data_IF_953926362897
#
_entry.id   IF_953926362897
#
_cell.length_a   1.000
_cell.length_b   1.000
_cell.length_c   1.000
_cell.angle_alpha   90.00
_cell.angle_beta   90.00
_cell.angle_gamma   90.00
#
_symmetry.space_group_name_H-M   'P 1'
#
loop_
_entity.id
_entity.type
_entity.pdbx_description
1 polymer ?
#
# COMPACT_ATOMS: atom_id res chain seq x y z
N UNK A 1 25.02 26.34 -12.87
CA UNK A 1 24.30 25.57 -13.68
C UNK A 1 22.82 25.24 -12.83
N UNK A 2 21.43 25.51 -13.83
CA UNK A 2 20.37 24.84 -12.77
C UNK A 2 19.44 24.35 -14.11
N UNK A 3 18.22 23.88 -13.40
CA UNK A 3 17.35 23.30 -14.68
C UNK A 3 15.90 24.69 -14.54
N UNK A 4 15.94 25.11 -15.73
CA UNK A 4 14.51 25.78 -16.22
C UNK A 4 12.92 24.79 -17.09
N UNK A 5 12.07 25.24 -16.77
CA UNK A 5 10.84 24.96 -17.25
C UNK A 5 10.85 25.96 -18.58
N UNK A 6 10.29 25.41 -19.75
CA UNK A 6 10.07 25.77 -20.71
C UNK A 6 8.90 25.29 -21.78
N UNK A 7 7.78 25.99 -21.91
CA UNK A 7 6.74 25.06 -22.64
C UNK A 7 7.22 25.36 -24.36
N UNK A 8 7.16 24.47 -25.05
CA UNK A 8 7.70 23.96 -26.10
C UNK A 8 6.10 24.92 -26.96
N UNK A 9 6.18 25.62 -27.34
CA UNK A 9 4.94 26.83 -28.66
C UNK A 9 4.75 25.93 -29.87
N UNK A 10 5.35 24.68 -29.88
CA UNK A 10 4.94 23.85 -31.27
C UNK A 10 4.39 22.36 -30.87
N UNK A 11 4.80 21.98 -29.66
CA UNK A 11 4.03 20.96 -29.43
C UNK A 11 3.68 20.78 -27.93
N UNK A 12 3.17 21.92 -27.22
CA UNK A 12 2.46 22.65 -26.05
C UNK A 12 3.20 21.74 -24.80
N UNK A 13 4.19 20.99 -25.26
CA UNK A 13 5.13 20.01 -23.95
C UNK A 13 5.80 20.85 -23.26
N UNK A 14 5.61 20.43 -22.24
CA UNK A 14 6.41 21.18 -21.40
C UNK A 14 8.01 20.77 -21.02
N UNK A 15 9.06 21.49 -21.23
CA UNK A 15 10.35 21.01 -21.40
C UNK A 15 11.31 21.11 -20.12
N UNK A 16 12.03 20.66 -19.64
CA UNK A 16 12.98 20.40 -18.43
C UNK A 16 14.44 20.77 -19.55
N UNK A 17 15.24 21.66 -19.37
CA UNK A 17 16.28 22.49 -19.81
C UNK A 17 17.65 23.09 -18.88
N UNK A 18 18.81 22.08 -19.06
CA UNK A 18 19.70 22.84 -18.25
C UNK A 18 20.45 24.15 -18.77
N UNK A 19 20.33 25.39 -17.92
CA UNK A 19 20.84 26.34 -18.01
C UNK A 19 21.50 27.00 -16.94
N UNK A 20 22.28 28.08 -17.45
CA UNK A 20 23.27 28.71 -16.98
C UNK A 20 23.17 30.28 -17.00
N UNK A 21 23.38 30.80 -15.83
CA UNK A 21 23.27 32.89 -15.90
C UNK A 21 24.49 32.97 -17.02
N UNK A 22 24.36 33.74 -17.79
CA UNK A 22 25.41 34.64 -18.49
C UNK A 22 25.47 36.18 -17.70
N UNK A 23 26.47 36.14 -16.87
CA UNK A 23 26.63 37.90 -16.28
C UNK A 23 27.90 38.15 -16.45
N UNK A 24 27.60 39.26 -18.04
CA UNK A 24 29.01 40.04 -18.04
C UNK A 24 28.84 41.46 -17.20
N UNK A 25 30.20 41.49 -16.87
CA UNK A 25 29.79 43.15 -16.43
C UNK A 25 29.42 44.54 -16.99
N UNK A 26 28.41 44.93 -16.54
CA UNK A 26 27.93 45.81 -17.57
C UNK A 26 26.11 45.66 -18.37
N UNK A 27 26.07 44.11 -18.29
CA UNK A 27 25.02 43.79 -18.95
C UNK A 27 24.05 43.02 -18.18
N UNK A 28 22.83 43.12 -18.13
CA UNK A 28 22.02 42.06 -17.78
C UNK A 28 21.79 41.30 -17.85
N UNK A 29 21.90 40.13 -16.24
CA UNK A 29 21.45 38.57 -16.55
C UNK A 29 20.66 37.71 -17.24
N UNK A 30 21.79 37.33 -18.44
CA UNK A 30 20.65 36.25 -19.12
C UNK A 30 20.97 34.90 -18.77
N UNK A 31 19.76 34.27 -18.98
CA UNK A 31 19.51 32.66 -19.12
C UNK A 31 19.67 32.34 -20.49
N UNK A 32 20.88 31.04 -20.42
CA UNK A 32 21.46 30.73 -21.70
C UNK A 32 21.02 28.90 -21.30
N UNK A 33 20.04 28.63 -22.44
CA UNK A 33 19.76 27.47 -22.53
C UNK A 33 20.82 26.39 -22.85
N UNK A 34 21.38 25.65 -22.57
CA UNK A 34 22.54 24.82 -22.60
C UNK A 34 22.12 23.59 -23.96
N UNK A 35 20.80 23.15 -22.50
CA UNK A 35 20.91 21.53 -23.69
C UNK A 35 19.14 21.38 -23.13
N UNK A 36 18.46 20.62 -24.06
CA UNK A 36 17.40 19.83 -23.47
C UNK A 36 17.62 18.70 -22.21
N UNK A 37 17.30 18.58 -21.44
CA UNK A 37 17.08 17.61 -20.83
C UNK A 37 15.93 16.51 -21.30
N UNK A 38 14.65 16.83 -20.68
CA UNK A 38 13.63 15.58 -20.97
C UNK A 38 12.64 16.89 -21.30
N UNK A 39 11.75 15.98 -21.88
CA UNK A 39 10.05 16.13 -21.70
C UNK A 39 9.61 15.95 -20.28
N UNK A 40 8.65 16.75 -19.55
CA UNK A 40 8.26 16.92 -18.82
C UNK A 40 6.58 15.56 -19.41
N UNK A 41 7.42 14.66 -18.22
CA UNK A 41 6.17 13.52 -18.76
C UNK A 41 4.78 14.36 -18.59
N UNK A 42 3.80 14.10 -19.66
CA UNK A 42 2.24 15.05 -19.32
C UNK A 42 1.78 14.48 -17.91
N UNK A 43 1.27 15.48 -17.48
CA UNK A 43 0.19 15.20 -16.33
C UNK A 43 -0.74 14.41 -17.31
N UNK A 44 -1.28 12.83 -17.83
CA UNK A 44 -2.34 12.79 -17.84
C UNK A 44 -3.41 12.85 -17.06
N UNK A 45 -4.19 13.62 -17.25
CA UNK A 45 -5.18 13.37 -16.43
C UNK A 45 -6.47 12.43 -16.95
N UNK A 46 -6.09 11.51 -17.05
CA UNK A 46 -7.15 10.22 -17.39
C UNK A 46 -7.69 10.16 -19.14
N UNK A 47 -6.50 8.94 -19.45
CA UNK A 47 -6.78 8.22 -20.47
C UNK A 47 -7.95 7.37 -20.23
N UNK A 48 -8.77 8.42 -20.14
CA UNK A 48 -10.54 7.26 -20.98
C UNK A 48 -11.60 7.93 -20.66
N UNK A 49 -12.18 8.98 -21.48
CA UNK A 49 -13.84 9.47 -21.63
C UNK A 49 -14.38 8.31 -21.81
N UNK A 50 -15.69 8.35 -20.48
CA UNK A 50 -16.66 7.47 -20.70
C UNK A 50 -17.29 7.39 -19.43
N UNK A 51 -18.54 7.40 -18.78
CA UNK A 51 -19.33 7.34 -17.73
C UNK A 51 -19.44 6.08 -17.04
N UNK A 52 -18.38 4.94 -16.41
CA UNK A 52 -17.84 4.22 -16.09
C UNK A 52 -16.57 4.25 -14.96
N UNK A 53 -16.47 3.36 -14.08
CA UNK A 53 -15.23 3.60 -12.98
C UNK A 53 -14.60 5.36 -12.89
N UNK A 54 -14.93 5.76 -11.93
CA UNK A 54 -14.25 7.05 -11.88
C UNK A 54 -12.80 6.88 -11.13
N UNK A 55 -11.95 7.46 -11.98
CA UNK A 55 -10.85 8.12 -11.32
C UNK A 55 -10.06 8.02 -10.42
N UNK A 56 -8.78 7.96 -10.90
CA UNK A 56 -7.34 8.38 -9.71
C UNK A 56 -7.10 7.08 -9.08
N UNK A 57 -6.22 6.15 -8.97
CA UNK A 57 -5.48 5.11 -8.20
C UNK A 57 -4.79 5.76 -7.07
N UNK A 58 -5.41 5.37 -5.99
CA UNK A 58 -4.60 5.52 -4.92
C UNK A 58 -4.04 3.92 -4.84
N UNK A 59 -2.72 4.36 -5.80
CA UNK A 59 -1.95 3.07 -5.38
C UNK A 59 -1.22 3.70 -4.21
N UNK A 60 -1.54 2.53 -3.11
CA UNK A 60 -0.34 2.61 -2.36
C UNK A 60 1.00 2.13 -2.29
N UNK A 61 1.73 3.34 -3.00
CA UNK A 61 2.82 3.23 -3.39
C UNK A 61 3.87 4.11 -2.34
N UNK A 62 4.66 3.11 -1.57
CA UNK A 62 4.93 3.29 -0.92
C UNK A 62 6.65 2.92 -0.20
N UNK A 63 7.32 3.94 0.68
CA UNK A 63 8.51 4.17 0.96
C UNK A 63 9.21 3.01 1.82
N UNK A 64 9.30 1.84 1.68
CA UNK A 64 10.41 1.01 2.33
C UNK A 64 11.56 1.26 2.16
N UNK A 65 12.51 1.52 2.97
CA UNK A 65 14.11 1.53 2.58
C UNK A 65 14.71 0.08 2.73
N UNK A 66 13.75 -0.61 2.80
CA UNK A 66 14.36 -2.60 2.79
C UNK A 66 13.67 -3.21 2.30
N UNK A 67 12.89 -3.52 1.77
CA UNK A 67 12.19 -4.54 1.52
C UNK A 67 10.47 -4.94 -0.19
N UNK A 68 10.76 -5.95 0.20
CA UNK A 68 9.74 -5.93 -1.62
C UNK A 68 8.38 -5.33 -2.01
N UNK A 69 8.46 -4.18 -2.31
CA UNK A 69 7.07 -2.98 -2.94
C UNK A 69 6.72 -4.01 -3.78
N UNK A 70 5.09 -3.52 -3.23
CA UNK A 70 4.07 -3.77 -4.78
C UNK A 70 3.49 -2.64 -5.13
N UNK A 71 3.73 -2.36 -6.16
CA UNK A 71 3.38 -1.59 -7.01
C UNK A 71 1.63 -1.68 -7.76
N UNK A 72 0.32 -1.32 -7.59
CA UNK A 72 -0.69 -1.61 -8.28
C UNK A 72 -0.87 -0.51 -9.03
N UNK A 73 -1.18 -0.71 -10.06
CA UNK A 73 -1.38 -0.21 -11.53
C UNK A 73 -2.56 -0.31 -12.59
N UNK A 74 -2.51 0.65 -13.19
CA UNK A 74 -3.90 0.43 -14.55
C UNK A 74 -3.00 -0.01 -15.41
N UNK A 75 -3.98 -0.57 -16.43
CA UNK A 75 -2.97 -1.18 -17.20
C UNK A 75 -2.45 -0.17 -18.44
N UNK A 76 -1.01 -0.23 -18.26
CA UNK A 76 -0.07 -0.17 -19.23
C UNK A 76 1.32 -0.25 -19.36
N UNK A 77 1.75 -0.76 -19.75
CA UNK A 77 3.39 -1.19 -20.59
C UNK A 77 3.87 -2.25 -19.75
N UNK A 78 3.70 -3.00 -18.73
CA UNK A 78 3.53 -4.44 -18.26
C UNK A 78 3.06 -5.53 -18.95
N UNK A 79 4.06 -6.87 -19.29
CA UNK A 79 3.53 -8.14 -20.05
C UNK A 79 3.03 -9.05 -19.46
N UNK A 80 2.32 -8.38 -18.13
CA UNK A 80 1.89 -9.72 -17.26
C UNK A 80 0.92 -8.71 -16.31
N UNK A 81 -0.20 -9.72 -15.89
CA UNK A 81 -1.26 -9.33 -14.78
C UNK A 81 -0.43 -9.20 -13.19
N UNK A 82 0.48 -9.44 -12.73
CA UNK A 82 1.41 -10.00 -11.87
C UNK A 82 2.65 -10.08 -12.25
N UNK A 83 3.78 -9.41 -11.70
CA UNK A 83 5.21 -9.00 -11.66
C UNK A 83 5.53 -9.08 -10.31
N UNK A 84 6.96 -10.07 -9.86
CA UNK A 84 7.81 -10.06 -9.15
C UNK A 84 9.15 -9.56 -9.75
N UNK A 85 9.98 -8.77 -8.82
CA UNK A 85 11.00 -8.32 -9.08
C UNK A 85 11.43 -8.01 -10.39
N UNK A 86 10.79 -7.11 -10.67
CA UNK A 86 10.86 -5.99 -12.18
C UNK A 86 11.11 -4.73 -11.81
N UNK A 87 12.25 -4.41 -12.62
CA UNK A 87 12.49 -3.24 -12.83
C UNK A 87 11.62 -2.33 -13.63
N UNK A 88 10.93 -0.93 -12.83
CA UNK A 88 9.83 -0.23 -13.54
C UNK A 88 10.59 1.00 -13.62
N UNK A 89 9.88 1.93 -14.96
CA UNK A 89 10.27 2.94 -15.02
C UNK A 89 9.89 4.12 -14.54
N UNK A 90 10.44 4.96 -14.48
CA UNK A 90 10.96 5.86 -13.20
C UNK A 90 10.16 6.92 -14.07
N UNK A 91 9.53 7.88 -12.79
CA UNK A 91 8.41 8.56 -13.38
C UNK A 91 8.43 9.96 -13.20
N UNK A 92 9.29 10.80 -12.84
CA UNK A 92 9.41 12.43 -12.44
C UNK A 92 8.67 13.33 -12.60
N UNK A 93 8.26 14.02 -11.82
CA UNK A 93 7.52 15.15 -11.99
C UNK A 93 7.89 16.06 -11.18
N UNK A 94 7.50 18.17 -11.14
CA UNK A 94 8.21 18.53 -10.58
C UNK A 94 7.71 18.96 -9.34
N UNK A 95 8.49 19.20 -8.35
CA UNK A 95 8.37 19.07 -7.13
C UNK A 95 9.00 20.63 -6.37
N UNK A 96 8.91 21.77 -6.60
CA UNK A 96 9.40 22.98 -6.49
C UNK A 96 11.19 22.53 -6.55
N UNK A 97 11.71 23.21 -5.45
CA UNK A 97 12.76 23.60 -5.05
C UNK A 97 13.70 23.34 -4.34
N UNK A 98 14.65 23.04 -3.90
CA UNK A 98 15.55 22.47 -2.74
C UNK A 98 15.71 23.63 -2.35
N UNK A 99 16.46 23.59 -0.73
CA UNK A 99 16.94 24.82 -0.05
C UNK A 99 17.49 25.96 -0.71
N UNK A 100 18.61 25.33 -1.13
CA UNK A 100 19.23 26.00 -2.09
C UNK A 100 19.30 26.59 -3.66
N UNK A 101 17.79 26.80 -3.73
CA UNK A 101 17.14 27.29 -4.66
C UNK A 101 17.15 26.66 -6.14
N UNK A 102 17.78 25.22 -6.19
CA UNK A 102 17.85 24.13 -7.50
C UNK A 102 16.22 23.50 -7.43
N UNK A 103 15.65 23.33 -8.43
CA UNK A 103 14.41 22.63 -8.92
C UNK A 103 14.75 21.16 -8.55
N UNK A 104 13.96 20.62 -8.21
CA UNK A 104 13.14 19.17 -7.23
C UNK A 104 12.55 18.55 -8.27
N UNK A 105 12.92 17.60 -8.69
CA UNK A 105 11.82 16.30 -9.50
C UNK A 105 11.42 15.60 -8.01
N UNK A 106 10.14 15.19 -8.27
CA UNK A 106 9.97 13.01 -7.53
C UNK A 106 9.15 12.45 -8.49
N UNK A 107 10.28 11.60 -7.99
CA UNK A 107 9.87 10.19 -8.59
C UNK A 107 8.66 10.27 -7.99
N UNK A 108 7.39 9.41 -8.67
CA UNK A 108 5.74 8.67 -8.30
C UNK A 108 5.83 7.17 -8.63
N UNK A 109 6.84 6.44 -8.89
CA UNK A 109 7.36 4.98 -8.99
C UNK A 109 8.37 4.90 -7.56
N UNK A 110 9.18 5.30 -7.89
CA UNK A 110 10.49 4.84 -6.97
C UNK A 110 10.50 5.34 -5.27
N UNK A 111 9.45 6.80 -5.45
CA UNK A 111 9.65 7.67 -4.28
C UNK A 111 10.42 8.21 -3.94
N UNK A 112 11.21 9.02 -4.52
CA UNK A 112 12.47 9.80 -3.84
C UNK A 112 12.87 11.23 -5.16
N UNK A 113 13.22 12.00 -4.50
CA UNK A 113 13.95 13.14 -4.79
C UNK A 113 14.78 13.00 -5.91
N UNK A 114 14.99 13.85 -7.06
CA UNK A 114 15.99 14.03 -8.07
C UNK A 114 15.87 15.38 -8.37
N UNK A 115 17.15 15.80 -8.46
CA UNK A 115 17.76 17.12 -8.84
C UNK A 115 18.94 17.33 -7.52
N UNK A 116 19.66 16.41 -7.13
CA UNK A 116 20.82 16.72 -6.45
C UNK A 116 21.80 16.62 -7.66
N UNK A 117 23.04 17.44 -6.75
CA UNK A 117 24.37 17.23 -7.95
C UNK A 117 24.79 16.00 -8.30
N UNK A 118 24.37 15.05 -7.51
CA UNK A 118 24.84 13.37 -7.83
C UNK A 118 23.89 12.89 -9.08
N UNK A 119 22.75 13.29 -8.90
CA UNK A 119 21.87 12.80 -9.75
C UNK A 119 22.07 13.54 -11.42
N UNK A 120 22.60 15.11 -11.59
CA UNK A 120 23.13 15.55 -12.44
C UNK A 120 24.23 15.20 -12.97
N UNK A 121 25.14 14.59 -12.41
CA UNK A 121 26.02 14.27 -12.52
C UNK A 121 25.88 12.77 -13.64
N UNK A 122 25.31 11.43 -12.76
CA UNK A 122 24.93 10.62 -13.58
C UNK A 122 23.85 10.55 -14.82
N UNK A 123 22.87 11.73 -14.50
CA UNK A 123 23.15 12.64 -15.97
C UNK A 123 23.38 12.94 -17.28
N UNK A 124 25.01 13.29 -16.88
CA UNK A 124 25.58 13.48 -17.83
C UNK A 124 26.49 12.27 -18.01
N UNK A 125 26.75 11.29 -17.45
CA UNK A 125 27.21 9.96 -17.90
C UNK A 125 26.28 8.91 -18.08
N UNK A 126 25.27 9.23 -18.42
CA UNK A 126 24.03 8.12 -18.43
C UNK A 126 23.49 8.58 -20.44
N UNK A 127 23.30 9.75 -20.09
CA UNK A 127 22.26 10.53 -20.89
C UNK A 127 20.55 10.50 -20.80
N UNK A 128 20.37 9.78 -19.28
CA UNK A 128 19.42 9.40 -19.49
C UNK A 128 18.63 9.62 -17.74
N UNK A 129 17.51 10.11 -18.03
CA UNK A 129 17.02 11.00 -16.15
C UNK A 129 16.43 9.86 -15.36
N UNK A 130 17.14 9.15 -14.29
CA UNK A 130 17.23 8.20 -13.66
C UNK A 130 17.35 8.69 -11.97
N UNK A 131 16.01 8.21 -11.24
CA UNK A 131 16.49 8.77 -10.04
C UNK A 131 17.04 7.70 -9.18
N UNK A 132 17.62 7.75 -8.22
CA UNK A 132 18.83 7.19 -7.46
C UNK A 132 17.96 5.99 -6.79
N UNK A 133 16.47 5.28 -6.93
CA UNK A 133 16.04 4.15 -7.08
C UNK A 133 15.83 3.52 -8.27
N UNK A 134 16.36 3.82 -9.81
CA UNK A 134 15.74 3.94 -10.53
C UNK A 134 16.09 1.98 -10.95
N UNK A 135 16.98 1.38 -10.18
CA UNK A 135 17.30 0.17 -10.77
C UNK A 135 16.86 -0.72 -9.44
N UNK A 136 16.06 -0.48 -8.65
CA UNK A 136 15.08 -1.11 -7.61
C UNK A 136 14.46 -2.12 -7.95
N UNK A 137 14.21 -3.29 -7.61
CA UNK A 137 13.13 -4.22 -8.50
C UNK A 137 11.93 -4.25 -7.57
N UNK A 138 10.66 -4.07 -8.02
CA UNK A 138 9.56 -3.65 -7.36
C UNK A 138 8.20 -5.22 -8.09
N UNK A 139 7.89 -5.55 -7.33
CA UNK A 139 6.39 -6.85 -7.52
C UNK A 139 5.73 -5.05 -8.05
N UNK A 140 4.56 -5.93 -9.12
CA UNK A 140 3.46 -4.75 -9.07
C UNK A 140 2.13 -5.57 -9.06
N UNK A 141 1.22 -5.86 -9.29
CA UNK A 141 0.22 -6.01 -9.76
C UNK A 141 -0.94 -4.67 -10.91
N UNK A 142 -1.39 -5.39 -12.33
CA UNK A 142 -2.38 -5.37 -12.75
C UNK A 142 -3.23 -4.85 -13.37
N UNK A 143 -4.11 -4.23 -12.53
CA UNK A 143 -6.12 -4.50 -12.46
C UNK A 143 -6.35 -5.25 -11.83
N UNK A 144 -5.73 -5.14 -10.31
CA UNK A 144 -6.37 -5.99 -8.99
C UNK A 144 -7.62 -6.46 -9.00
N UNK A 145 -7.97 -7.18 -8.31
CA UNK A 145 -9.76 -7.17 -8.22
C UNK A 145 -9.90 -5.98 -7.30
N UNK A 146 -11.34 -5.58 -8.03
CA UNK A 146 -12.10 -4.30 -7.28
C UNK A 146 -13.04 -4.82 -6.86
N UNK A 147 -13.44 -4.25 -5.35
CA UNK A 147 -14.76 -4.72 -4.44
C UNK A 147 -14.77 -3.40 -4.16
N UNK A 148 -16.34 -3.43 -4.33
CA UNK A 148 -17.32 -2.16 -3.84
C UNK A 148 -17.95 -1.94 -3.05
N UNK A 149 -17.61 -1.87 -1.43
CA UNK A 149 -18.22 -2.39 -0.72
C UNK A 149 -19.19 -2.29 -0.30
N UNK A 150 -20.24 -1.08 -0.87
CA UNK A 150 -21.47 -0.56 -0.92
C UNK A 150 -22.31 -1.81 -1.80
N UNK A 151 -22.03 -2.35 -2.69
CA UNK A 151 -22.61 -2.89 -3.90
C UNK A 151 -22.56 -4.69 -3.40
N UNK A 152 -22.10 -5.12 -2.05
CA UNK A 152 -22.46 -6.14 -1.35
C UNK A 152 -23.37 -6.27 -0.04
N UNK A 153 -24.07 -6.99 0.54
CA UNK A 153 -24.61 -7.42 1.71
C UNK A 153 -23.05 -7.24 2.87
N UNK A 154 -22.53 -8.48 2.82
CA UNK A 154 -21.01 -8.55 3.66
C UNK A 154 -19.78 -8.48 2.78
N UNK A 155 -19.09 -7.65 2.83
CA UNK A 155 -17.43 -7.80 2.74
C UNK A 155 -16.56 -7.87 3.81
N UNK A 156 -16.02 -9.09 4.04
CA UNK A 156 -14.47 -8.68 4.96
C UNK A 156 -13.54 -8.62 4.30
N UNK A 157 -12.25 -7.88 4.39
CA UNK A 157 -10.71 -7.87 4.11
C UNK A 157 -10.19 -8.32 5.19
N UNK A 158 -8.89 -8.77 5.40
CA UNK A 158 -8.03 -8.94 5.63
C UNK A 158 -6.17 -9.32 5.46
N UNK A 159 -5.85 -9.12 6.46
CA UNK A 159 -4.10 -9.56 5.88
C UNK A 159 -3.76 -10.95 5.94
N UNK A 160 -4.13 -11.77 5.06
CA UNK A 160 -3.54 -12.98 4.96
C UNK A 160 -1.88 -13.40 5.35
N UNK A 161 -1.54 -13.95 6.48
CA UNK A 161 -0.31 -14.09 7.12
C UNK A 161 -0.25 -15.77 6.78
N UNK A 162 1.41 -15.92 6.71
CA UNK A 162 1.54 -17.41 6.41
C UNK A 162 1.46 -17.76 8.26
N UNK A 163 0.79 -19.54 8.10
CA UNK A 163 1.03 -20.01 9.49
C UNK A 163 1.59 -19.65 10.42
N UNK A 164 0.63 -19.94 11.89
CA UNK A 164 1.89 -19.84 12.78
C UNK A 164 2.06 -21.75 13.33
N UNK A 165 1.32 -22.42 12.96
CA UNK A 165 1.85 -23.74 13.22
C UNK A 165 0.97 -24.85 12.33
N UNK A 166 1.85 -25.57 11.60
CA UNK A 166 0.86 -26.46 11.02
C UNK A 166 1.59 -27.97 11.23
N UNK A 167 1.09 -28.78 10.75
CA UNK A 167 1.99 -30.39 10.55
C UNK A 167 2.70 -30.51 9.30
N UNK A 168 2.56 -29.53 8.78
CA UNK A 168 3.42 -29.46 7.08
C UNK A 168 4.55 -28.41 7.12
N UNK A 169 5.41 -28.44 6.51
CA UNK A 169 6.35 -27.29 6.34
C UNK A 169 5.75 -25.67 6.04
N UNK A 170 5.91 -24.84 7.16
CA UNK A 170 5.43 -23.58 7.04
C UNK A 170 6.66 -23.18 5.87
N UNK A 171 6.09 -22.43 4.79
CA UNK A 171 7.51 -21.82 3.67
C UNK A 171 6.80 -20.41 4.16
N UNK A 172 8.17 -19.77 5.00
CA UNK A 172 7.59 -18.01 4.71
C UNK A 172 7.23 -17.41 3.56
N UNK A 173 6.42 -16.17 3.45
CA UNK A 173 6.21 -15.80 1.98
C UNK A 173 5.53 -14.23 2.40
N UNK A 174 5.49 -13.76 1.69
CA UNK A 174 4.95 -12.53 1.77
C UNK A 174 3.58 -12.72 2.55
N UNK A 175 2.72 -11.41 2.88
CA UNK A 175 1.65 -11.23 3.41
C UNK A 175 0.79 -11.45 1.93
N UNK A 176 -1.01 -11.66 1.83
CA UNK A 176 -1.39 -11.67 0.89
C UNK A 176 -2.43 -10.62 1.74
N UNK A 177 -3.80 -10.86 0.62
CA UNK A 177 -5.00 -9.78 1.13
C UNK A 177 -6.05 -10.56 0.88
N UNK A 178 -6.86 -11.21 1.90
CA UNK A 178 -8.05 -12.19 1.97
C UNK A 178 -9.15 -11.58 1.64
N UNK A 179 -10.07 -12.12 0.91
CA UNK A 179 -11.09 -11.32 0.87
C UNK A 179 -12.43 -12.30 0.99
N UNK A 180 -13.63 -12.01 1.53
CA UNK A 180 -14.65 -12.54 2.07
C UNK A 180 -16.02 -11.51 1.31
N UNK A 181 -16.37 -11.84 -0.06
CA UNK A 181 -17.98 -11.45 0.02
C UNK A 181 -19.11 -11.92 -0.21
N UNK A 182 -20.29 -11.75 0.48
CA UNK A 182 -21.52 -12.20 0.30
C UNK A 182 -22.52 -11.39 -0.31
N UNK A 183 -23.25 -11.75 -1.25
CA UNK A 183 -24.49 -10.80 -1.71
C UNK A 183 -25.82 -11.01 -0.89
N UNK A 184 -25.80 -11.92 0.47
CA UNK A 184 -26.41 -11.95 0.88
C UNK A 184 -26.00 -12.49 2.48
N UNK A 185 -26.37 -11.55 3.46
CA UNK A 185 -26.13 -11.85 4.96
C UNK A 185 -26.27 -13.43 5.17
N UNK A 186 -25.31 -13.56 5.75
CA UNK A 186 -25.09 -15.03 6.29
C UNK A 186 -25.24 -16.15 5.27
N UNK A 187 -25.54 -16.12 4.32
CA UNK A 187 -25.18 -17.07 3.19
C UNK A 187 -23.45 -17.49 2.65
N UNK A 188 -23.76 -18.09 1.89
CA UNK A 188 -22.47 -18.35 1.64
C UNK A 188 -21.66 -17.61 0.16
N UNK A 189 -20.19 -17.62 1.19
CA UNK A 189 -19.41 -16.58 0.32
C UNK A 189 -18.76 -16.85 -1.32
N UNK A 190 -19.17 -15.68 -1.37
CA UNK A 190 -19.06 -15.65 -3.46
C UNK A 190 -18.02 -15.46 -4.45
N UNK A 191 -16.83 -15.10 -2.61
CA UNK A 191 -15.36 -14.87 -2.92
C UNK A 191 -14.66 -15.37 -1.77
N UNK A 192 -14.50 -16.32 -1.52
CA UNK A 192 -13.75 -16.64 -0.53
C UNK A 192 -12.07 -17.39 -0.62
N UNK A 193 -10.85 -16.07 -0.77
CA UNK A 193 -9.37 -16.57 -1.42
C UNK A 193 -8.56 -15.01 -1.48
N UNK A 194 -7.70 -15.66 -1.19
CA UNK A 194 -5.85 -14.50 -1.28
C UNK A 194 -5.98 -14.17 -2.10
N UNK A 195 -5.61 -12.72 -2.69
CA UNK A 195 -5.22 -11.80 -3.81
C UNK A 195 -3.88 -11.19 -3.34
N UNK A 196 -3.03 -11.04 -4.08
CA UNK A 196 -1.53 -10.41 -4.25
C UNK A 196 -1.91 -8.84 -3.78
N UNK A 197 -2.64 -8.14 -4.60
CA UNK A 197 -2.83 -7.07 -4.16
C UNK A 197 -4.98 -6.86 -4.35
N UNK A 198 -5.78 -6.12 -3.87
CA UNK A 198 -6.89 -5.39 -4.01
C UNK A 198 -7.22 -3.98 -4.51
N UNK A 199 -8.35 -3.43 -4.98
CA UNK A 199 -8.84 -2.10 -5.01
C UNK A 199 -9.74 -2.04 -4.02
N UNK A 200 -10.66 -1.31 -2.99
CA UNK A 200 -11.69 -0.94 -2.45
C UNK A 200 -12.22 0.50 -3.37
N UNK A 201 -13.63 0.13 -3.41
CA UNK A 201 -14.08 1.37 -4.13
C UNK A 201 -14.92 1.56 -2.88
N UNK A 202 -15.39 3.33 -2.89
CA UNK A 202 -15.87 3.88 -2.08
C UNK A 202 -16.48 5.10 -2.71
N UNK A 203 -18.25 5.29 -2.34
CA UNK A 203 -18.27 6.93 -2.42
C UNK A 203 -17.25 7.94 -1.83
N UNK A 204 -16.99 9.08 -2.65
CA UNK A 204 -16.66 10.02 -2.22
C UNK A 204 -17.25 11.43 -0.99
N UNK A 205 -18.86 10.54 -1.16
CA UNK A 205 -19.66 11.67 0.23
C UNK A 205 -19.33 10.86 1.26
N UNK A 206 -18.45 9.75 1.27
CA UNK A 206 -18.03 9.16 3.15
C UNK A 206 -16.95 10.19 3.20
N UNK A 207 -16.15 11.20 2.77
CA UNK A 207 -15.57 11.85 3.15
C UNK A 207 -14.20 11.93 3.76
N UNK A 208 -13.70 9.97 3.09
CA UNK A 208 -12.78 9.45 3.77
C UNK A 208 -11.15 10.34 3.53
N UNK A 209 -11.15 11.00 2.57
CA UNK A 209 -9.97 11.95 2.49
C UNK A 209 -9.96 13.20 2.26
N UNK A 210 -9.19 13.67 2.36
CA UNK A 210 -8.80 15.94 1.98
C UNK A 210 -9.14 15.68 0.37
N UNK A 211 -8.72 14.98 -0.50
CA UNK A 211 -8.92 14.77 -1.57
C UNK A 211 -9.95 14.19 -1.85
N UNK A 212 -11.03 14.88 -2.54
CA UNK A 212 -12.76 14.21 -2.49
C UNK A 212 -12.70 13.43 -4.32
N UNK A 213 -11.67 13.65 -4.98
CA UNK A 213 -11.36 12.85 -6.33
C UNK A 213 -10.68 11.53 -5.85
N UNK A 214 -10.41 11.25 -4.87
CA UNK A 214 -10.11 9.99 -4.02
C UNK A 214 -11.55 8.82 -3.89
N UNK A 215 -11.78 7.84 -4.68
CA UNK A 215 -12.98 7.26 -4.86
C UNK A 215 -12.17 5.77 -4.52
N UNK A 216 -11.07 5.40 -5.26
CA UNK A 216 -10.46 4.13 -4.88
C UNK A 216 -9.29 3.80 -3.95
N UNK A 217 -8.99 3.00 -3.33
CA UNK A 217 -8.37 3.02 -2.62
C UNK A 217 -7.17 1.12 -2.82
N UNK A 218 -6.01 1.04 -2.77
CA UNK A 218 -5.80 0.03 -3.62
C UNK A 218 -4.93 -0.74 -2.04
N UNK A 219 -5.41 -1.55 -1.50
CA UNK A 219 -4.58 -2.50 -0.64
C UNK A 219 -3.85 -3.45 -1.16
N UNK A 220 -2.38 -3.08 -0.55
CA UNK A 220 -1.22 -4.48 -0.87
C UNK A 220 -0.82 -4.90 0.15
N UNK A 221 0.08 -5.81 0.33
CA UNK A 221 0.45 -6.56 1.25
C UNK A 221 1.33 -5.88 2.50
N UNK A 222 2.33 -4.87 2.17
CA UNK A 222 3.07 -4.09 3.03
C UNK A 222 2.07 -3.12 4.05
N UNK A 223 0.81 -3.08 3.47
CA UNK A 223 0.24 -1.74 3.91
C UNK A 223 -0.64 -2.37 5.30
N UNK A 224 -1.44 -3.65 4.39
CA UNK A 224 -2.33 -4.46 5.41
C UNK A 224 -1.26 -5.49 6.25
N UNK A 225 -0.33 -5.78 5.86
CA UNK A 225 0.53 -6.23 7.27
C UNK A 225 0.88 -4.93 8.32
N UNK A 226 1.43 -3.73 7.48
CA UNK A 226 1.78 -2.85 9.29
C UNK A 226 0.63 -2.42 9.63
N UNK A 227 -0.90 -2.25 8.84
CA UNK A 227 -1.75 -2.34 9.46
C UNK A 227 -1.79 -2.97 10.56
N UNK A 228 -2.13 -4.11 10.55
CA UNK A 228 -2.19 -5.68 11.42
C UNK A 228 -1.35 -5.31 12.33
N UNK A 229 -0.22 -5.28 12.05
CA UNK A 229 1.15 -5.16 13.27
C UNK A 229 0.92 -3.91 14.21
N UNK A 230 0.21 -2.79 13.70
CA UNK A 230 -0.20 -1.67 14.59
C UNK A 230 -1.44 -1.65 15.34
N UNK A 231 -1.96 -2.34 14.68
CA UNK A 231 -3.84 -2.65 15.72
C UNK A 231 -2.95 -3.77 16.88
N UNK A 232 -2.22 -4.69 16.29
CA UNK A 232 -1.51 -5.76 17.63
C UNK A 232 -1.05 -5.17 18.45
N UNK A 233 -0.54 -4.55 18.20
CA UNK A 233 0.26 -3.92 18.73
C UNK A 233 0.09 -2.58 19.76
N UNK A 234 -1.40 -2.30 19.49
CA UNK A 234 -1.79 -0.80 19.99
C UNK A 234 -1.56 0.45 19.62
N UNK A 235 -0.79 0.46 18.92
CA UNK A 235 -0.67 1.65 18.48
C UNK A 235 -1.51 2.79 17.97
N UNK A 236 -0.88 3.53 18.17
CA UNK A 236 -1.78 4.87 17.67
C UNK A 236 -2.01 5.60 16.14
N UNK A 237 -2.80 5.31 15.33
CA UNK A 237 -3.27 5.24 13.97
C UNK A 237 -4.17 6.36 13.54
N UNK A 238 -3.88 7.02 12.33
CA UNK A 238 -4.63 7.95 11.88
C UNK A 238 -4.42 7.81 10.48
N UNK A 239 -5.32 8.68 9.49
CA UNK A 239 -5.10 9.46 8.54
C UNK A 239 -4.75 10.67 7.73
N UNK A 240 -3.12 11.20 8.16
CA UNK A 240 -3.13 12.46 7.43
C UNK A 240 -3.50 12.63 6.13
N UNK A 241 -4.13 13.79 5.63
CA UNK A 241 -4.09 14.13 4.63
C UNK A 241 -2.85 15.00 3.79
N UNK A 242 -1.99 15.24 2.94
CA UNK A 242 -1.20 15.96 2.77
C UNK A 242 -1.56 17.73 2.49
N UNK A 243 -1.15 18.05 2.81
CA UNK A 243 -1.50 19.79 2.62
C UNK A 243 -1.33 21.01 1.80
N UNK A 244 -0.58 19.74 0.70
CA UNK A 244 -0.20 20.11 -0.29
C UNK A 244 -0.51 20.06 -1.89
N UNK A 245 -1.33 18.45 -1.70
CA UNK A 245 -2.45 17.59 -2.84
C UNK A 245 -3.39 16.84 -2.31
N UNK A 246 -3.64 17.09 -0.63
CA UNK A 246 -4.99 16.35 -0.78
C UNK A 246 -4.87 14.79 -0.39
N UNK A 247 -4.37 14.48 -1.09
CA UNK A 247 -3.35 12.62 -0.82
C UNK A 247 -3.25 11.87 0.32
N UNK A 248 -3.88 11.08 1.30
CA UNK A 248 -3.74 10.47 2.31
C UNK A 248 -2.49 10.01 2.08
N UNK A 249 -1.49 10.01 3.62
CA UNK A 249 -0.21 9.66 3.69
C UNK A 249 -0.73 8.14 4.32
N UNK A 250 0.99 7.63 3.78
CA UNK A 250 1.16 5.82 3.92
C UNK A 250 2.08 6.12 4.81
N UNK A 251 2.65 5.77 6.22
CA UNK A 251 3.80 5.06 6.54
C UNK A 251 3.67 3.81 6.25
N UNK A 252 5.06 3.51 5.93
CA UNK A 252 5.45 1.90 6.07
C UNK A 252 6.58 1.24 6.11
N UNK A 253 7.15 0.24 7.01
CA UNK A 253 8.03 -0.15 7.43
C UNK A 253 8.45 0.25 8.51
N UNK A 254 9.67 0.87 9.02
CA UNK A 254 10.42 1.73 9.98
C UNK A 254 9.42 2.73 10.26
N UNK A 255 9.13 3.24 9.62
CA UNK A 255 7.53 4.60 9.49
C UNK A 255 6.53 4.28 10.41
N UNK A 256 6.00 2.73 9.94
CA UNK A 256 5.03 2.64 10.35
C UNK A 256 5.18 1.43 11.57
N UNK A 257 6.22 1.27 12.13
CA UNK A 257 6.23 0.87 13.72
C UNK A 257 6.40 1.76 14.91
N UNK A 258 7.29 3.10 14.76
CA UNK A 258 7.02 4.23 15.48
C UNK A 258 6.12 5.18 15.02
N UNK A 259 4.95 5.70 16.50
CA UNK A 259 4.15 6.75 15.64
C UNK A 259 4.83 8.26 15.50
N UNK A 260 4.59 8.81 14.98
CA UNK A 260 5.73 9.54 14.34
C UNK A 260 4.68 10.83 14.01
N UNK A 261 5.54 12.36 14.06
CA UNK A 261 4.61 13.60 13.83
C UNK A 261 4.72 13.60 12.53
N UNK A 262 5.87 13.41 11.69
CA UNK A 262 6.43 13.99 10.52
C UNK A 262 6.18 13.32 9.57
N UNK A 263 5.26 13.10 8.53
CA UNK A 263 5.08 12.32 7.51
C UNK A 263 5.47 12.45 6.37
N UNK A 264 5.86 11.88 5.13
CA UNK A 264 6.12 11.79 4.01
C UNK A 264 4.83 11.78 3.07
N UNK A 265 4.78 12.28 2.00
CA UNK A 265 3.86 12.23 1.07
C UNK A 265 4.08 11.58 -0.20
N UNK A 266 3.97 10.33 -0.33
CA UNK A 266 4.28 9.30 -1.07
C UNK A 266 3.93 10.16 -2.49
N UNK A 267 2.70 10.63 -2.98
CA UNK A 267 1.94 11.06 -3.90
C UNK A 267 2.92 12.39 -4.64
N UNK A 268 3.13 13.43 -3.91
CA UNK A 268 3.61 14.45 -4.55
C UNK A 268 5.40 14.73 -3.75
N UNK A 269 5.67 14.14 -2.56
CA UNK A 269 6.97 13.97 -2.52
C UNK A 269 6.71 15.75 -1.56
N UNK A 270 6.13 15.81 -1.11
CA UNK A 270 5.90 16.96 0.51
C UNK A 270 6.48 16.21 1.39
N UNK A 271 7.58 16.56 2.28
CA UNK A 271 7.95 16.08 3.53
C UNK A 271 8.09 16.91 4.86
N UNK A 272 6.92 18.18 4.45
CA UNK A 272 6.60 19.19 5.34
C UNK A 272 4.97 19.24 5.70
N UNK A 273 4.39 17.42 5.79
CA UNK A 273 3.15 17.57 6.56
C UNK A 273 3.13 17.20 7.80
N UNK A 274 2.46 17.38 9.35
CA UNK A 274 2.78 17.09 10.34
C UNK A 274 1.41 16.94 10.97
N UNK A 275 1.24 15.80 11.81
CA UNK A 275 0.03 15.76 12.35
C UNK A 275 -0.04 16.38 13.85
N UNK A 276 -1.09 16.52 14.71
CA UNK A 276 -1.07 17.65 15.77
C UNK A 276 -0.20 16.39 16.68
N UNK A 277 -0.67 15.12 17.14
CA UNK A 277 0.18 13.92 17.97
C UNK A 277 0.88 13.21 17.26
N UNK A 278 1.81 12.38 17.52
CA UNK A 278 2.44 10.98 17.28
C UNK A 278 1.29 9.69 16.79
N UNK A 279 1.16 9.74 15.51
CA UNK A 279 0.74 8.78 14.84
C UNK A 279 1.70 7.45 13.71
N UNK A 280 0.92 6.70 13.64
CA UNK A 280 1.23 5.84 12.42
C UNK A 280 -0.14 6.38 11.54
N UNK A 281 0.49 6.86 10.15
CA UNK A 281 -0.41 7.60 8.59
C UNK A 281 -0.96 6.20 7.98
N UNK A 282 -2.31 5.80 8.10
CA UNK A 282 -2.64 4.90 6.77
C UNK A 282 -4.00 5.22 6.17
N UNK A 283 -4.16 5.25 4.97
CA UNK A 283 -5.24 5.34 4.23
C UNK A 283 -6.30 3.67 4.93
N UNK A 284 -5.66 2.56 5.65
CA UNK A 284 -6.57 1.77 6.03
C UNK A 284 -7.44 1.93 7.41
N UNK A 285 -7.04 2.72 8.28
CA UNK A 285 -7.64 3.43 9.32
C UNK A 285 -8.95 3.94 9.10
N UNK A 286 -9.26 5.27 7.97
CA UNK A 286 -10.43 5.71 7.91
C UNK A 286 -11.63 4.32 7.29
N UNK A 287 -10.75 3.30 6.25
CA UNK A 287 -11.57 2.54 5.13
C UNK A 287 -12.42 1.73 6.90
N UNK A 288 -11.19 1.17 7.78
CA UNK A 288 -11.93 0.20 8.84
C UNK A 288 -13.29 1.23 9.87
N UNK A 289 -12.29 2.26 10.24
CA UNK A 289 -13.36 2.85 10.86
C UNK A 289 -14.66 3.13 10.49
N UNK A 290 -14.90 3.60 9.26
CA UNK A 290 -16.16 3.72 8.17
C UNK A 290 -16.93 2.57 8.26
N UNK A 291 -16.06 1.38 7.72
CA UNK A 291 -16.77 0.63 7.41
C UNK A 291 -17.00 -1.00 8.04
N UNK A 292 -16.00 -1.34 9.46
CA UNK A 292 -16.66 -1.44 10.43
C UNK A 292 -17.92 -1.00 11.24
N UNK A 293 -18.94 -1.68 10.56
CA UNK A 293 -20.50 -1.43 11.63
C UNK A 293 -20.15 -2.16 13.20
N UNK A 294 -19.53 -3.07 13.09
CA UNK A 294 -19.71 -3.38 14.62
C UNK A 294 -17.79 -4.01 14.64
N UNK A 295 -17.44 -2.61 15.54
CA UNK A 295 -15.54 -3.11 15.73
C UNK A 295 -15.90 -3.76 17.24
N UNK A 296 -16.94 -4.39 17.91
CA UNK A 296 -16.34 -5.44 18.77
C UNK A 296 -16.12 -6.99 18.30
N UNK A 297 -15.11 -7.19 19.16
CA UNK A 297 -14.46 -8.43 18.77
C UNK A 297 -14.72 -9.47 19.56
N UNK A 298 -16.13 -10.35 19.51
CA UNK A 298 -16.38 -11.78 20.21
C UNK A 298 -14.70 -12.80 20.56
N UNK A 299 -14.68 -13.07 21.64
CA UNK A 299 -14.31 -14.33 21.62
C UNK A 299 -15.09 -15.63 21.37
N UNK A 300 -14.92 -16.68 20.56
CA UNK A 300 -16.17 -17.59 20.85
C UNK A 300 -15.59 -18.50 21.87
N UNK A 301 -16.96 -18.65 22.63
CA UNK A 301 -16.85 -19.55 23.67
C UNK A 301 -16.23 -21.69 23.27
N UNK A 302 -16.09 -21.57 21.69
CA UNK A 302 -15.70 -23.06 21.40
C UNK A 302 -14.60 -23.73 21.62
N UNK A 303 -14.06 -24.63 21.92
CA UNK A 303 -12.54 -25.05 22.43
C UNK A 303 -12.47 -25.74 21.22
N UNK A 304 -11.02 -26.27 20.68
CA UNK A 304 -10.69 -27.17 19.93
C UNK A 304 -9.72 -28.12 20.63
N UNK A 305 -9.07 -29.68 21.01
CA UNK A 305 -8.37 -29.80 21.09
C UNK A 305 -7.68 -30.73 20.07
N UNK A 306 -6.65 -30.01 19.26
CA UNK A 306 -5.87 -30.91 18.72
C UNK A 306 -5.13 -32.88 18.72
N UNK A 307 -5.45 -33.17 19.62
CA UNK A 307 -4.60 -33.87 19.92
C UNK A 307 -5.80 -35.17 19.80
N UNK A 308 -7.07 -34.44 19.51
CA UNK A 308 -7.94 -35.40 18.93
C UNK A 308 -7.68 -36.12 17.76
N UNK A 309 -7.04 -35.20 16.91
CA UNK A 309 -7.20 -35.19 15.66
C UNK A 309 -5.59 -36.08 15.12
N UNK A 310 -5.34 -37.12 15.87
CA UNK A 310 -4.31 -37.75 15.15
C UNK A 310 -4.50 -38.85 14.08
N UNK A 311 -3.43 -38.18 13.54
CA UNK A 311 -3.20 -38.80 11.62
C UNK A 311 -3.90 -38.02 10.84
N UNK A 312 -4.41 -36.15 11.66
CA UNK A 312 -4.85 -35.80 10.52
C UNK A 312 -3.73 -34.65 10.01
N UNK A 313 -4.00 -33.64 9.25
CA UNK A 313 -3.11 -32.47 8.81
C UNK A 313 -4.00 -30.92 9.38
N UNK A 314 -3.22 -30.33 10.24
CA UNK A 314 -3.78 -29.45 10.56
C UNK A 314 -2.81 -27.72 10.61
N UNK A 315 -3.83 -26.42 10.43
CA UNK A 315 -2.89 -25.20 10.26
C UNK A 315 -3.60 -24.76 11.06
N UNK A 316 -3.21 -23.55 11.64
CA UNK A 316 -3.14 -23.11 12.63
C UNK A 316 -2.94 -21.46 12.77
N UNK A 317 -3.64 -20.23 12.57
CA UNK A 317 -3.52 -18.92 12.60
C UNK A 317 -3.67 -18.37 13.96
N UNK A 318 -2.95 -17.27 13.99
CA UNK A 318 -4.08 -16.16 15.24
C UNK A 318 -5.18 -15.52 14.13
N UNK A 319 -6.77 -15.28 14.52
CA UNK A 319 -7.28 -14.28 13.93
C UNK A 319 -7.14 -13.05 13.78
N UNK A 320 -6.73 -12.61 12.92
CA UNK A 320 -6.50 -10.67 12.34
C UNK A 320 -7.27 -10.11 12.58
N UNK A 321 -7.34 -8.40 13.33
CA UNK A 321 -8.28 -7.83 12.61
C UNK A 321 -8.84 -7.69 11.12
N UNK A 322 -9.86 -7.68 10.95
CA UNK A 322 -10.31 -6.98 8.99
C UNK A 322 -9.40 -5.60 9.44
N UNK A 323 -9.29 -5.39 8.07
CA UNK A 323 -9.01 -3.97 7.24
C UNK A 323 -10.57 -3.19 7.09
N UNK A 324 -11.55 -4.12 6.71
CA UNK A 324 -13.01 -3.61 6.28
C UNK A 324 -13.72 -5.18 6.70
N UNK A 325 -14.46 -4.42 7.67
CA UNK A 325 -15.66 -5.52 7.93
C UNK A 325 -17.55 -4.99 8.13
N UNK A 326 -17.86 -4.99 7.07
CA UNK A 326 -19.24 -4.60 6.78
C UNK A 326 -20.54 -5.32 7.35
N UNK A 327 -20.23 -6.49 7.94
CA UNK A 327 -21.22 -7.16 8.90
C UNK A 327 -21.53 -6.68 9.88
N UNK A 328 -23.02 -6.86 10.49
CA UNK A 328 -23.83 -6.64 12.01
C UNK A 328 -23.14 -7.10 12.76
N UNK A 329 -22.52 -8.31 12.94
CA UNK A 329 -22.04 -9.14 13.67
C UNK A 329 -20.57 -8.84 13.97
N UNK A 330 -20.10 -9.31 15.27
CA UNK A 330 -18.67 -8.97 15.72
C UNK A 330 -17.90 -9.78 14.66
N UNK A 331 -16.71 -9.41 15.25
CA UNK A 331 -15.50 -9.70 14.22
C UNK A 331 -15.18 -11.09 15.66
N UNK A 332 -15.08 -12.36 14.75
CA UNK A 332 -14.28 -13.65 15.86
C UNK A 332 -12.97 -13.08 15.81
N UNK A 333 -12.77 -13.08 17.32
CA UNK A 333 -11.33 -13.09 17.88
C UNK A 333 -10.82 -14.15 19.03
N UNK A 334 -9.67 -15.16 18.14
CA UNK A 334 -9.07 -15.87 18.41
C UNK A 334 -8.33 -17.00 17.60
N UNK A 335 -8.19 -18.38 17.89
CA UNK A 335 -7.63 -19.04 16.66
C UNK A 335 -8.59 -20.11 15.80
N UNK A 336 -7.72 -19.48 14.71
CA UNK A 336 -8.24 -20.10 13.51
C UNK A 336 -7.55 -21.07 12.80
N UNK A 337 -8.44 -22.57 12.95
CA UNK A 337 -8.04 -23.85 12.30
C UNK A 337 -8.47 -24.54 11.11
N UNK A 338 -7.74 -25.07 10.35
CA UNK A 338 -7.94 -25.82 9.53
C UNK A 338 -7.66 -27.44 10.33
N UNK A 339 -8.38 -28.00 9.81
CA UNK A 339 -7.75 -29.79 10.05
C UNK A 339 -8.34 -30.51 8.89
N UNK A 340 -7.41 -31.48 8.49
CA UNK A 340 -7.71 -32.39 7.05
C UNK A 340 -7.44 -33.65 7.56
N UNK A 341 -8.08 -34.11 7.24
CA UNK A 341 -8.29 -36.17 7.01
C UNK A 341 -7.73 -36.54 6.17
N UNK A 342 -7.11 -35.78 5.34
CA UNK A 342 -6.10 -36.31 3.86
C UNK A 342 -6.77 -36.30 2.82
N UNK A 343 -8.42 -36.46 3.17
CA UNK A 343 -9.53 -36.19 1.90
C UNK A 343 -10.24 -35.05 1.89
N UNK A 344 -10.57 -34.58 3.46
CA UNK A 344 -11.52 -33.26 3.16
C UNK A 344 -11.12 -32.46 4.06
N UNK A 345 -11.52 -31.36 4.33
CA UNK A 345 -11.68 -30.05 5.78
C UNK A 345 -12.45 -30.72 6.43
N UNK A 346 -12.19 -30.44 7.33
CA UNK A 346 -13.38 -31.39 9.02
C UNK A 346 -13.17 -30.55 9.30
N UNK A 347 -12.28 -29.50 10.02
CA UNK A 347 -12.51 -28.26 10.57
C UNK A 347 -12.26 -27.31 10.12
N UNK A 348 -12.84 -26.29 9.97
CA UNK A 348 -12.56 -24.77 9.08
C UNK A 348 -13.35 -23.72 10.52
N UNK A 349 -13.13 -22.95 11.50
CA UNK A 349 -13.20 -22.10 12.37
C UNK A 349 -12.25 -21.55 13.44
N UNK A 350 -12.88 -20.39 13.66
CA UNK A 350 -12.13 -19.63 15.19
C UNK A 350 -12.77 -20.13 16.47
N UNK A 351 -11.57 -20.22 17.18
CA UNK A 351 -12.00 -20.95 18.51
C UNK A 351 -11.43 -20.19 19.65
N UNK A 352 -11.94 -20.03 20.95
CA UNK A 352 -11.49 -19.15 21.79
C UNK A 352 -10.58 -19.89 22.69
N UNK A 353 -10.25 -21.14 22.38
CA UNK A 353 -9.26 -22.04 23.36
C UNK A 353 -8.95 -22.91 22.32
N UNK A 354 -7.50 -23.42 21.95
CA UNK A 354 -7.25 -24.14 21.16
C UNK A 354 -5.66 -25.16 21.90
N UNK A 355 -6.31 -26.73 22.00
CA UNK A 355 -5.10 -26.99 23.07
C UNK A 355 -4.47 -28.00 22.18
N UNK A 356 -2.87 -27.96 22.37
CA UNK A 356 -2.04 -28.80 21.52
C UNK A 356 -0.77 -29.54 22.54
N UNK A 357 -0.73 -31.06 22.72
CA UNK A 357 -0.24 -31.55 23.43
C UNK A 357 -0.38 -31.55 24.96
N UNK A 358 -1.50 -31.55 25.31
CA UNK A 358 -2.32 -30.78 26.99
C UNK A 358 -2.33 -29.81 26.74
N UNK A 359 -1.29 -28.58 26.30
CA UNK A 359 -1.37 -27.49 26.89
C UNK A 359 -1.89 -26.07 25.65
N UNK A 360 -2.99 -24.96 26.07
CA UNK A 360 -3.41 -24.25 25.39
C UNK A 360 -2.63 -23.66 24.65
N UNK A 361 -2.53 -23.17 23.24
CA UNK A 361 -2.58 -22.56 22.42
C UNK A 361 -2.12 -20.54 23.13
N UNK A 362 -0.97 -19.61 22.66
CA UNK A 362 -1.41 -18.41 23.24
C UNK A 362 -1.25 -18.15 21.95
N UNK A 363 -2.24 -16.72 21.55
CA UNK A 363 -2.99 -16.09 20.35
C UNK A 363 -1.31 -15.14 20.60
N UNK A 364 -1.27 -14.70 21.09
CA UNK A 364 -0.04 -13.75 21.52
C UNK A 364 1.11 -14.23 20.41
N UNK A 365 1.70 -15.59 21.42
CA UNK A 365 2.86 -16.66 20.81
C UNK A 365 2.35 -16.84 19.09
N UNK A 366 1.68 -16.85 18.76
CA UNK A 366 0.95 -17.40 17.05
C UNK A 366 1.02 -16.37 16.01
N UNK A 367 0.72 -15.27 16.98
CA UNK A 367 0.60 -13.55 15.96
C UNK A 367 2.08 -13.74 15.72
N UNK A 368 2.87 -13.49 17.11
CA UNK A 368 4.56 -13.19 16.73
C UNK A 368 4.80 -14.24 16.01
N UNK A 369 4.60 -15.27 15.60
CA UNK A 369 4.86 -16.55 14.87
C UNK A 369 4.81 -16.33 13.43
N UNK A 370 3.56 -16.13 13.16
CA UNK A 370 2.90 -15.62 12.14
C UNK A 370 3.45 -14.13 11.19
N UNK A 371 3.98 -13.11 12.19
CA UNK A 371 4.78 -12.00 11.82
C UNK A 371 6.17 -12.19 11.75
N UNK A 372 6.97 -12.72 12.24
CA UNK A 372 8.32 -13.78 12.04
C UNK A 372 8.29 -14.59 10.72
N UNK A 373 6.97 -14.99 10.31
CA UNK A 373 7.26 -15.98 8.97
C UNK A 373 7.01 -14.93 7.92
N UNK A 374 6.74 -14.16 8.00
CA UNK A 374 6.38 -13.21 7.02
C UNK A 374 7.35 -11.95 6.46
N UNK A 375 7.64 -12.96 4.59
CA UNK A 375 8.66 -11.94 4.01
C UNK A 375 7.94 -10.98 3.29
N UNK A 376 8.09 -9.67 4.34
CA UNK A 376 7.72 -8.12 4.01
C UNK A 376 8.66 -7.35 3.15
#
# INVERSE_FOLDING_TARGET
MFIERRVNTSTGAVELWRCQWENHEGSPAKKHYLSKICDEQPINPDADGGLSEGRDLLGVRAHAWQYRRLLAISPWALPRKVGQRRRIAVRLRPRGKFRHGADRLWCRTHQTHWGTKADLEAYDQAGEMRCANHAQQMNYVVSPLTVNVNQHAEVGIWCSLPAALSTEEIKPRPPKIHVHVREVAGEKKVIDKDFDAIATLYSSSLGLFGNQEITRVNITPPAAFDYVYAVERGQEMDCINCSSCGYPHLDLADFARTPHRKHFCGNCGRDSTWSKGPIVSTPLKPLHDTFAKNLKYETPSRTLDLDQYKGCHYTVWASTPAIVWTAERPQEFGIHVHVHDGTSRIVDDTFGEVKLDGAPLERAKLIEAMIARSVV
#
